data_IF_899164622269
#
_entry.id   IF_899164622269
#
_cell.length_a   1.000
_cell.length_b   1.000
_cell.length_c   1.000
_cell.angle_alpha   90.00
_cell.angle_beta   90.00
_cell.angle_gamma   90.00
#
_symmetry.space_group_name_H-M   'P 1'
#
loop_
_entity.id
_entity.type
_entity.pdbx_description
1 polymer ?
#
# COMPACT_ATOMS: atom_id res chain seq x y z
N UNK A 1 -4.82 20.85 -11.73
CA UNK A 1 -4.27 19.62 -10.36
C UNK A 1 -5.03 20.27 -9.45
N UNK A 2 -5.94 18.98 -8.87
CA UNK A 2 -6.57 19.13 -7.13
C UNK A 2 -5.49 19.55 -6.35
N UNK A 3 -5.95 20.76 -5.24
CA UNK A 3 -5.33 21.24 -4.46
C UNK A 3 -3.83 19.87 -3.68
N UNK A 4 -4.29 18.22 -3.80
CA UNK A 4 -3.47 17.08 -3.15
C UNK A 4 -2.45 17.31 -4.06
N UNK A 5 -3.02 17.39 -5.67
CA UNK A 5 -1.99 16.80 -6.56
C UNK A 5 -0.51 17.84 -6.26
N UNK A 6 -1.25 19.30 -6.15
CA UNK A 6 -0.45 20.64 -6.26
C UNK A 6 0.72 20.43 -5.28
N UNK A 7 -0.19 19.67 -3.77
CA UNK A 7 1.05 19.39 -2.75
C UNK A 7 1.76 17.99 -2.62
N UNK A 8 1.90 17.29 -3.67
CA UNK A 8 2.44 16.00 -3.92
C UNK A 8 3.46 16.48 -5.07
N UNK A 9 3.26 17.48 -6.11
CA UNK A 9 4.27 18.11 -7.06
C UNK A 9 5.29 18.91 -5.90
N UNK A 10 4.93 19.55 -5.01
CA UNK A 10 5.53 20.81 -4.13
C UNK A 10 6.11 19.53 -3.12
N UNK A 11 5.81 18.12 -2.53
CA UNK A 11 6.58 17.77 -1.91
C UNK A 11 7.96 16.98 -2.79
N UNK A 12 7.44 16.32 -3.75
CA UNK A 12 8.58 15.81 -4.54
C UNK A 12 9.54 16.28 -5.42
N UNK A 13 9.42 17.65 -5.01
CA UNK A 13 10.83 18.43 -5.65
C UNK A 13 11.52 18.77 -4.40
N UNK A 14 11.04 17.80 -3.20
CA UNK A 14 12.06 18.10 -2.17
C UNK A 14 12.74 16.32 -1.82
N UNK A 15 11.53 15.81 -1.80
CA UNK A 15 12.01 14.50 -1.18
C UNK A 15 11.35 13.43 -2.95
N UNK A 16 12.37 12.19 -3.02
CA UNK A 16 11.89 11.40 -4.07
C UNK A 16 10.80 10.52 -4.12
N UNK A 17 11.01 10.15 -3.02
CA UNK A 17 10.08 9.10 -2.31
C UNK A 17 9.45 9.06 -1.09
N UNK A 18 8.15 9.00 -0.95
CA UNK A 18 7.52 9.15 0.65
C UNK A 18 6.72 7.49 1.03
N UNK A 19 7.33 7.52 2.50
CA UNK A 19 7.03 6.28 2.77
C UNK A 19 5.37 6.40 3.61
N UNK A 20 4.84 4.96 3.60
CA UNK A 20 3.63 4.99 4.15
C UNK A 20 3.52 3.31 4.78
N UNK A 21 2.33 3.23 5.55
CA UNK A 21 1.46 2.16 5.70
C UNK A 21 0.54 1.92 4.08
N UNK A 22 0.49 0.79 3.85
CA UNK A 22 -0.21 0.12 2.79
C UNK A 22 -1.68 1.14 3.25
N UNK A 23 -1.97 -0.02 4.01
CA UNK A 23 -3.30 -0.37 5.34
C UNK A 23 -3.23 0.52 6.26
N UNK A 24 -4.58 0.98 7.00
CA UNK A 24 -4.21 1.44 8.15
C UNK A 24 -4.61 0.30 9.40
N UNK A 25 -4.99 -0.88 9.34
CA UNK A 25 -4.39 -2.37 9.78
C UNK A 25 -3.99 -2.91 9.44
N UNK A 26 -3.82 -4.35 10.21
CA UNK A 26 -3.49 -5.64 9.42
C UNK A 26 -4.26 -6.41 8.94
N UNK A 27 -4.23 -7.52 8.77
CA UNK A 27 -5.05 -8.24 7.95
C UNK A 27 -6.37 -8.61 8.70
N UNK A 28 -7.28 -7.92 8.37
CA UNK A 28 -8.93 -7.76 8.88
C UNK A 28 -9.22 -9.34 8.32
N UNK A 29 -9.97 -10.21 9.25
CA UNK A 29 -10.47 -11.52 9.31
C UNK A 29 -11.38 -11.90 8.63
N UNK A 30 -12.12 -12.56 8.20
CA UNK A 30 -12.68 -13.13 7.15
C UNK A 30 -14.23 -12.41 7.68
N UNK A 31 -15.07 -12.04 6.71
CA UNK A 31 -16.67 -11.57 7.44
C UNK A 31 -16.38 -9.87 7.86
N UNK A 32 -14.94 -9.77 8.30
CA UNK A 32 -15.02 -8.27 8.89
C UNK A 32 -14.93 -7.31 7.51
N UNK A 33 -15.08 -7.54 6.86
CA UNK A 33 -15.17 -6.41 5.31
C UNK A 33 -16.06 -7.43 4.19
N UNK A 34 -17.33 -7.55 4.72
CA UNK A 34 -18.76 -8.07 3.94
C UNK A 34 -19.04 -7.05 3.47
N UNK A 35 -19.45 -7.22 2.02
CA UNK A 35 -20.02 -6.93 0.48
C UNK A 35 -21.19 -7.25 0.61
N UNK A 36 -21.71 -8.40 1.12
CA UNK A 36 -23.25 -9.41 1.09
C UNK A 36 -23.89 -8.51 2.35
N UNK A 37 -23.48 -7.63 3.36
CA UNK A 37 -24.13 -6.92 4.70
C UNK A 37 -25.45 -5.93 3.61
N UNK A 38 -26.27 -5.61 4.22
CA UNK A 38 -27.53 -5.20 4.40
C UNK A 38 -27.15 -3.67 4.97
N UNK A 39 -25.97 -3.69 5.94
CA UNK A 39 -25.48 -2.40 6.21
C UNK A 39 -24.26 -1.71 5.71
N UNK A 40 -25.05 -1.08 4.38
CA UNK A 40 -23.97 -0.33 3.93
C UNK A 40 -23.07 0.76 4.74
N UNK A 41 -23.59 1.43 5.62
CA UNK A 41 -22.95 2.54 6.60
C UNK A 41 -22.05 2.04 7.33
N UNK A 42 -22.04 0.61 7.70
CA UNK A 42 -20.81 0.02 8.37
C UNK A 42 -20.01 -0.61 7.32
N UNK A 43 -20.35 -1.28 5.74
CA UNK A 43 -19.26 -1.66 5.05
C UNK A 43 -18.43 0.01 4.69
N UNK A 44 -18.90 0.58 4.52
CA UNK A 44 -18.39 2.11 4.19
C UNK A 44 -17.80 2.64 4.88
N UNK A 45 -17.83 2.50 6.45
CA UNK A 45 -17.06 3.33 7.62
C UNK A 45 -15.82 1.53 7.67
N UNK A 46 -15.98 0.63 8.11
CA UNK A 46 -14.67 -0.81 7.75
C UNK A 46 -13.73 -0.18 6.33
N UNK A 47 -14.70 -0.24 5.28
CA UNK A 47 -13.75 0.29 3.95
C UNK A 47 -12.67 1.15 4.15
N UNK A 48 -13.33 2.34 4.72
CA UNK A 48 -12.70 3.77 5.05
C UNK A 48 -11.74 3.50 5.92
N UNK A 49 -12.07 2.92 7.08
CA UNK A 49 -11.01 2.75 8.05
C UNK A 49 -9.86 1.59 7.79
N UNK A 50 -9.94 0.45 6.54
CA UNK A 50 -9.07 -0.06 6.38
C UNK A 50 -8.41 0.04 5.10
N UNK A 51 -8.63 0.73 3.91
CA UNK A 51 -8.08 1.09 2.51
C UNK A 51 -6.64 1.86 2.58
N UNK A 52 -6.47 2.61 3.65
CA UNK A 52 -5.49 3.41 4.12
C UNK A 52 -5.22 4.49 3.63
N UNK A 53 -3.78 4.43 2.44
CA UNK A 53 -3.24 5.70 1.84
C UNK A 53 -3.44 5.59 0.37
N UNK A 54 -3.77 4.37 0.01
CA UNK A 54 -3.85 4.41 -1.66
C UNK A 54 -4.92 4.61 -2.37
N UNK A 55 -6.33 4.99 -1.75
CA UNK A 55 -6.56 5.89 -2.52
C UNK A 55 -6.74 7.45 -2.87
N UNK A 56 -5.61 8.09 -2.17
CA UNK A 56 -4.83 9.50 -2.36
C UNK A 56 -3.94 9.23 -3.69
N UNK A 57 -3.73 8.08 -3.35
CA UNK A 57 -2.67 7.84 -5.09
C UNK A 57 -3.16 7.24 -6.35
N UNK A 58 -4.54 6.35 -6.15
CA UNK A 58 -5.07 6.50 -7.36
C UNK A 58 -5.71 8.07 -7.85
N UNK A 59 -6.32 8.60 -6.40
CA UNK A 59 -6.52 10.17 -7.44
C UNK A 59 -5.51 11.05 -7.53
N UNK A 60 -4.03 11.02 -7.38
CA UNK A 60 -3.47 11.86 -7.60
C UNK A 60 -2.56 11.65 -8.78
N UNK A 61 -2.44 10.42 -9.04
CA UNK A 61 -1.73 9.32 -9.97
C UNK A 61 0.04 9.17 -9.74
N UNK A 62 0.66 8.94 -8.67
CA UNK A 62 1.53 8.96 -8.30
C UNK A 62 1.90 7.27 -8.74
N UNK A 63 3.20 6.66 -8.85
CA UNK A 63 3.36 5.62 -9.18
C UNK A 63 3.37 5.43 -7.50
N UNK A 64 3.40 3.96 -7.12
CA UNK A 64 3.21 3.59 -5.97
C UNK A 64 3.65 2.12 -5.87
N UNK A 65 4.40 1.99 -5.15
CA UNK A 65 5.03 0.29 -4.70
C UNK A 65 4.42 -0.03 -3.46
N UNK A 66 3.72 -1.47 -3.49
CA UNK A 66 3.44 -2.48 -1.79
C UNK A 66 4.80 -3.33 -1.56
N UNK A 67 5.44 -2.86 -0.72
CA UNK A 67 6.58 -3.76 -0.02
C UNK A 67 6.64 -4.58 1.24
N UNK A 68 6.88 -5.93 0.98
CA UNK A 68 6.49 -6.67 1.85
C UNK A 68 7.56 -6.67 3.02
N UNK A 69 7.42 -5.30 3.57
CA UNK A 69 8.93 -5.42 4.63
C UNK A 69 8.45 -5.57 6.39
N UNK A 70 7.25 -5.64 6.54
CA UNK A 70 7.27 -6.59 7.99
C UNK A 70 5.90 -7.01 7.89
N UNK A 71 6.09 -8.28 8.94
CA UNK A 71 4.49 -9.13 9.60
C UNK A 71 4.36 -9.11 10.92
N UNK A 72 3.37 -8.36 11.16
CA UNK A 72 2.35 -9.27 12.49
C UNK A 72 2.89 -10.17 13.22
N UNK A 73 2.29 -9.95 14.73
CA UNK A 73 2.55 -10.75 15.87
C UNK A 73 1.87 -12.39 15.71
N UNK A 74 0.98 -12.20 14.36
CA UNK A 74 0.37 -13.95 13.94
C UNK A 74 1.22 -14.07 12.88
N UNK A 75 2.28 -13.54 12.32
CA UNK A 75 3.19 -13.85 10.85
C UNK A 75 2.45 -13.62 9.71
N UNK A 76 1.24 -12.69 9.54
CA UNK A 76 0.82 -11.73 8.29
C UNK A 76 1.59 -10.80 7.91
N UNK A 77 1.19 -10.43 6.78
CA UNK A 77 2.54 -9.60 6.19
C UNK A 77 1.91 -7.99 6.07
N UNK A 78 2.40 -7.51 6.21
CA UNK A 78 2.22 -5.61 6.72
C UNK A 78 2.78 -5.02 5.57
N UNK A 79 2.11 -4.20 4.72
CA UNK A 79 2.96 -3.60 3.51
C UNK A 79 3.67 -1.89 3.63
N UNK A 80 4.96 -1.67 3.49
CA UNK A 80 4.62 -0.10 3.24
C UNK A 80 5.03 -0.05 1.82
N UNK A 81 3.75 1.19 1.87
CA UNK A 81 3.97 2.07 0.34
C UNK A 81 5.12 2.68 0.30
N UNK A 82 5.70 2.94 -1.09
CA UNK A 82 6.53 3.88 -1.59
C UNK A 82 6.06 4.38 -2.49
N UNK A 83 5.88 5.59 -2.65
CA UNK A 83 5.31 6.55 -3.33
C UNK A 83 6.58 7.53 -4.06
N UNK A 84 6.80 7.60 -5.59
CA UNK A 84 7.28 8.74 -6.20
C UNK A 84 6.54 9.73 -6.92
N UNK A 85 7.61 10.65 -7.17
CA UNK A 85 7.10 11.49 -8.19
C UNK A 85 6.54 11.20 -9.62
N UNK A 86 5.83 11.80 -10.35
CA UNK A 86 5.25 11.10 -11.61
C UNK A 86 6.32 10.89 -12.67
N UNK A 87 6.29 9.61 -13.57
CA UNK A 87 7.06 8.91 -14.25
C UNK A 87 8.25 8.46 -13.34
N UNK A 88 8.54 8.42 -12.33
CA UNK A 88 9.50 7.68 -11.46
C UNK A 88 9.52 6.57 -11.58
N UNK A 89 8.75 5.69 -11.47
CA UNK A 89 8.36 4.49 -11.74
C UNK A 89 10.01 3.71 -11.70
N UNK A 90 10.28 3.81 -12.56
CA UNK A 90 12.10 3.26 -12.32
C UNK A 90 12.66 3.44 -11.00
N UNK A 91 12.71 4.52 -10.10
CA UNK A 91 13.01 4.87 -8.98
C UNK A 91 12.43 3.95 -8.32
N UNK A 92 11.11 3.35 -7.86
CA UNK A 92 10.64 2.06 -6.80
C UNK A 92 11.24 1.19 -7.19
N UNK A 93 10.92 0.82 -9.07
CA UNK A 93 11.69 -0.54 -8.90
C UNK A 93 13.01 -0.39 -8.47
N UNK A 94 13.76 0.15 -8.48
CA UNK A 94 15.35 0.33 -8.07
C UNK A 94 15.32 0.20 -6.78
N UNK A 95 14.87 0.98 -5.68
CA UNK A 95 14.58 1.25 -4.60
C UNK A 95 13.97 -0.14 -3.67
N UNK A 96 12.96 -1.14 -4.76
CA UNK A 96 12.13 -2.31 -4.70
C UNK A 96 13.48 -3.22 -4.70
N UNK A 97 14.26 -3.10 -5.65
CA UNK A 97 15.50 -4.03 -5.48
C UNK A 97 16.42 -3.98 -4.81
N UNK A 98 16.64 -2.82 -3.81
CA UNK A 98 18.03 -2.74 -3.19
C UNK A 98 17.57 -3.07 -1.69
N UNK A 99 16.27 -2.90 -1.59
CA UNK A 99 15.42 -3.36 -0.21
C UNK A 99 15.12 -5.00 0.04
N UNK A 100 14.82 -5.16 -1.33
CA UNK A 100 15.06 -6.89 -1.10
C UNK A 100 16.36 -7.94 -1.18
N UNK A 101 17.30 -6.81 -2.13
CA UNK A 101 18.83 -7.51 -1.52
C UNK A 101 19.16 -7.20 -0.19
N UNK A 102 18.89 -6.03 0.27
CA UNK A 102 19.21 -5.67 1.92
C UNK A 102 18.74 -6.73 2.89
N UNK A 103 16.93 -6.79 2.68
CA UNK A 103 16.06 -7.77 3.39
C UNK A 103 15.58 -8.70 2.39
N UNK A 104 15.89 -9.76 2.26
CA UNK A 104 15.19 -10.59 1.16
C UNK A 104 13.65 -11.05 1.90
N UNK A 105 12.85 -11.05 0.94
CA UNK A 105 11.26 -10.90 1.65
C UNK A 105 11.14 -12.20 1.63
N UNK A 106 10.32 -13.14 3.02
CA UNK A 106 10.18 -14.41 3.45
C UNK A 106 8.78 -14.84 2.78
N UNK A 107 8.88 -16.12 1.59
CA UNK A 107 7.73 -16.82 1.32
C UNK A 107 7.38 -17.21 2.77
N UNK A 108 6.11 -16.53 2.39
CA UNK A 108 5.23 -16.76 3.87
C UNK A 108 3.62 -17.73 3.43
N UNK A 109 3.77 -18.06 2.08
CA UNK A 109 2.60 -19.00 1.71
C UNK A 109 3.17 -19.27 0.55
N UNK A 110 3.02 -21.02 0.28
CA UNK A 110 3.02 -21.48 -1.01
C UNK A 110 2.20 -20.67 -2.59
N UNK A 111 3.58 -21.07 -3.42
CA UNK A 111 2.95 -20.62 -4.86
C UNK A 111 0.96 -21.62 -4.33
N UNK A 112 0.25 -21.27 -5.18
CA UNK A 112 -1.05 -22.75 -5.70
C UNK A 112 -0.11 -23.01 -6.48
N UNK A 113 -0.27 -24.84 -5.85
CA UNK A 113 -0.01 -25.99 -6.25
C UNK A 113 -0.87 -25.56 -7.90
N UNK A 114 -0.41 -25.72 -9.50
CA UNK A 114 -1.23 -25.67 -10.25
C UNK A 114 -1.00 -27.35 -10.58
N UNK A 115 -2.29 -27.80 -9.80
CA UNK A 115 -3.11 -28.99 -10.68
C UNK A 115 -3.44 -29.57 -11.64
#
# INVERSE_FOLDING_TARGET
>A
LTRVEQQMVVFHQKYDVLLSPVLTKTTAKLGWLDMNTGDLNEYGARFRAYSGFTALYNGTGQPSASLPLFQDSAGLPVGVMATAAWGNDHLLLQLSAQLEQAAPWPQIAPFADTD
#
